data_IF_523934890923
#
_entry.id   IF_523934890923
#
_cell.length_a   1.000
_cell.length_b   1.000
_cell.length_c   1.000
_cell.angle_alpha   90.00
_cell.angle_beta   90.00
_cell.angle_gamma   90.00
#
_symmetry.space_group_name_H-M   'P 1'
#
loop_
_entity.id
_entity.type
_entity.pdbx_description
1 polymer ?
#
# COMPACT_ATOMS: atom_id res chain seq x y z
N UNK A 1 0.38 -3.02 -15.12
CA UNK A 1 1.81 -3.50 -14.90
C UNK A 1 2.69 -1.66 -15.25
N UNK A 2 3.17 -1.35 -14.12
CA UNK A 2 4.25 -0.12 -14.28
C UNK A 2 5.33 -0.39 -14.01
N UNK A 3 6.22 0.13 -14.43
CA UNK A 3 8.25 -0.47 -13.94
C UNK A 3 8.54 1.10 -14.18
N UNK A 4 9.17 1.75 -12.80
CA UNK A 4 9.98 2.82 -12.68
C UNK A 4 11.36 2.93 -12.58
N UNK A 5 11.89 3.23 -13.64
CA UNK A 5 13.46 3.67 -13.47
C UNK A 5 14.18 4.33 -12.38
N UNK A 6 15.10 5.12 -11.80
CA UNK A 6 15.66 6.34 -11.26
C UNK A 6 15.28 7.53 -11.91
N UNK A 7 14.54 7.51 -12.90
CA UNK A 7 14.02 9.12 -13.58
C UNK A 7 12.48 9.33 -13.30
N UNK A 8 11.64 8.39 -13.02
CA UNK A 8 10.27 8.23 -12.92
C UNK A 8 10.16 9.21 -10.89
N UNK A 9 10.53 10.21 -10.77
CA UNK A 9 10.78 10.52 -9.25
C UNK A 9 9.57 11.19 -8.56
N UNK A 10 8.28 11.51 -9.39
CA UNK A 10 7.62 12.51 -8.87
C UNK A 10 5.82 12.01 -8.05
N UNK A 11 5.64 11.08 -8.51
CA UNK A 11 4.32 10.39 -8.54
C UNK A 11 3.64 9.65 -7.07
N UNK A 12 4.57 9.16 -6.68
CA UNK A 12 4.58 7.81 -5.10
C UNK A 12 4.90 8.58 -4.16
N UNK A 13 5.35 10.26 -3.51
CA UNK A 13 5.43 10.87 -2.84
C UNK A 13 4.54 10.91 -1.47
N UNK A 14 3.34 11.09 -2.54
CA UNK A 14 1.85 11.10 -1.84
C UNK A 14 1.51 10.11 -0.30
N UNK A 15 0.68 10.46 0.53
CA UNK A 15 0.26 9.52 1.06
C UNK A 15 -0.83 9.20 0.43
N UNK A 16 -1.62 7.93 0.11
CA UNK A 16 -2.66 7.80 -0.57
C UNK A 16 -3.22 6.66 -0.41
N UNK A 17 -4.59 6.44 -0.54
CA UNK A 17 -4.96 4.91 -1.32
C UNK A 17 -5.92 4.59 -2.04
N UNK A 18 -6.21 3.88 -2.70
CA UNK A 18 -6.97 3.62 -3.89
C UNK A 18 -7.82 2.01 -3.94
N UNK A 19 -8.72 1.57 -4.53
CA UNK A 19 -9.80 0.23 -4.32
C UNK A 19 -8.97 -1.09 -4.78
N UNK A 20 -7.74 -0.51 -5.72
CA UNK A 20 -7.09 -1.95 -6.12
C UNK A 20 -6.21 -2.34 -5.02
N UNK A 21 -5.58 -3.74 -5.51
CA UNK A 21 -4.87 -4.49 -4.22
C UNK A 21 -3.15 -3.62 -5.02
N UNK A 22 -2.39 -3.71 -4.56
CA UNK A 22 -1.11 -3.03 -5.07
C UNK A 22 0.20 -4.26 -4.68
N UNK A 23 0.90 -4.94 -5.71
CA UNK A 23 1.72 -5.42 -4.90
C UNK A 23 2.94 -5.05 -5.66
N UNK A 24 4.25 -4.47 -4.67
CA UNK A 24 5.14 -3.83 -4.80
C UNK A 24 6.77 -4.71 -4.57
N UNK A 25 7.52 -4.30 -5.64
CA UNK A 25 8.87 -4.72 -5.33
C UNK A 25 9.85 -4.31 -5.49
N UNK A 26 10.99 -3.44 -4.36
CA UNK A 26 12.08 -2.63 -4.75
C UNK A 26 13.01 -3.64 -4.98
N UNK A 27 14.39 -3.63 -5.54
CA UNK A 27 14.98 -4.60 -5.88
C UNK A 27 16.44 -3.37 -5.39
N UNK A 28 16.83 -3.96 -4.32
CA UNK A 28 18.17 -3.10 -3.73
C UNK A 28 17.66 -2.20 -3.13
N UNK A 29 18.56 -1.55 -2.09
CA UNK A 29 18.40 -0.11 -1.57
C UNK A 29 17.53 -0.35 -0.28
N UNK A 30 17.95 0.69 0.64
CA UNK A 30 17.00 1.11 1.76
C UNK A 30 15.89 2.24 1.67
N UNK A 31 15.16 2.45 2.55
CA UNK A 31 14.64 3.21 2.75
C UNK A 31 13.48 3.15 3.83
N UNK A 32 12.64 4.22 3.72
CA UNK A 32 11.47 4.62 4.92
C UNK A 32 10.05 4.41 4.43
N UNK A 33 9.35 3.40 4.99
CA UNK A 33 8.01 2.83 4.56
C UNK A 33 6.72 3.22 5.57
N UNK A 34 5.88 4.04 5.38
CA UNK A 34 3.94 3.73 5.74
C UNK A 34 3.22 3.24 5.38
N UNK A 35 2.87 2.25 5.95
CA UNK A 35 1.40 1.77 5.51
C UNK A 35 0.62 1.59 6.66
N UNK A 36 -0.59 2.06 6.08
CA UNK A 36 -1.34 2.31 7.54
C UNK A 36 -0.78 2.95 8.39
N UNK A 37 -1.03 2.68 9.89
CA UNK A 37 -0.17 3.00 11.07
C UNK A 37 1.18 2.63 11.20
N UNK A 38 1.28 1.59 10.41
CA UNK A 38 2.71 0.87 10.65
C UNK A 38 3.78 2.23 9.78
N UNK A 39 4.89 2.13 10.55
CA UNK A 39 6.37 3.00 9.93
C UNK A 39 7.21 2.26 10.63
N UNK A 40 7.90 1.71 9.16
CA UNK A 40 9.58 0.91 9.06
C UNK A 40 9.98 1.05 8.28
N UNK A 41 11.74 0.97 8.68
CA UNK A 41 12.79 0.97 7.60
C UNK A 41 12.72 -0.17 6.79
N UNK A 42 13.42 -0.41 5.74
CA UNK A 42 13.73 -1.86 4.94
C UNK A 42 15.18 -1.43 4.53
N UNK A 43 15.68 -2.40 4.31
CA UNK A 43 17.14 -2.56 3.84
C UNK A 43 17.07 -3.76 3.03
N UNK A 44 18.29 -3.82 1.79
CA UNK A 44 18.40 -4.51 0.76
C UNK A 44 17.02 -4.67 -0.11
N UNK A 45 16.18 -3.85 -0.42
CA UNK A 45 15.01 -4.14 -0.89
C UNK A 45 13.50 -4.44 -0.25
N UNK A 46 12.59 -4.35 -0.59
CA UNK A 46 11.05 -5.08 0.03
C UNK A 46 10.58 -5.45 -0.67
N UNK A 47 9.55 -6.07 -0.34
CA UNK A 47 8.52 -6.86 -1.36
C UNK A 47 6.85 -7.06 -0.27
N UNK A 48 6.13 -6.06 -0.79
CA UNK A 48 4.85 -5.62 -0.16
C UNK A 48 3.36 -6.21 -0.95
N UNK A 49 2.61 -6.26 0.13
CA UNK A 49 1.19 -6.10 -0.67
C UNK A 49 0.36 -5.77 0.33
N UNK A 50 -0.09 -4.47 -0.57
CA UNK A 50 -1.06 -3.71 0.23
C UNK A 50 -2.21 -4.11 -0.50
N UNK A 51 -3.10 -3.93 0.44
CA UNK A 51 -4.54 -4.17 0.45
C UNK A 51 -5.33 -3.01 -0.40
N UNK A 52 -6.66 -3.09 -0.78
CA UNK A 52 -7.78 -2.28 -0.89
C UNK A 52 -7.65 -1.31 0.04
N UNK A 53 -7.80 0.28 -0.28
CA UNK A 53 -7.93 1.04 0.70
C UNK A 53 -6.98 1.20 2.26
N UNK A 54 -5.85 0.29 1.53
CA UNK A 54 -4.67 0.70 2.51
C UNK A 54 -4.34 1.94 2.37
N UNK A 55 -3.94 2.55 3.43
CA UNK A 55 -3.67 4.24 3.16
C UNK A 55 -2.00 3.85 3.08
N UNK A 56 -0.88 4.53 2.01
CA UNK A 56 0.30 4.53 1.94
C UNK A 56 0.96 5.35 1.14
N UNK A 57 2.39 5.21 1.73
CA UNK A 57 2.93 6.46 0.56
C UNK A 57 4.38 5.79 -0.01
N UNK A 58 4.68 6.07 -0.80
CA UNK A 58 5.86 5.77 -2.15
C UNK A 58 7.28 5.39 -0.77
N UNK A 59 7.21 4.19 -1.28
CA UNK A 59 8.84 4.01 -0.49
C UNK A 59 10.17 4.29 -1.14
N UNK A 60 10.50 4.62 -2.75
CA UNK A 60 11.58 5.39 -2.95
C UNK A 60 12.28 6.29 -2.61
N UNK A 61 13.66 6.22 -1.42
CA UNK A 61 13.92 7.22 -0.75
C UNK A 61 15.19 7.76 -1.81
N UNK A 62 15.56 8.55 -2.47
CA UNK A 62 16.45 9.28 -3.42
C UNK A 62 17.80 9.17 -2.91
N UNK A 63 18.31 9.05 -1.46
CA UNK A 63 18.74 8.82 -1.14
C UNK A 63 19.96 7.45 -0.70
N UNK A 64 18.85 6.56 -1.11
CA UNK A 64 19.48 5.51 -1.05
C UNK A 64 19.64 4.22 -1.86
N UNK A 65 19.28 4.78 -3.46
CA UNK A 65 19.94 4.12 -4.26
C UNK A 65 19.01 2.98 -4.59
N UNK A 66 17.71 2.89 -4.46
CA UNK A 66 16.72 1.95 -5.07
C UNK A 66 17.35 1.83 -6.01
N UNK A 67 17.75 0.67 -6.70
CA UNK A 67 17.93 0.59 -8.24
C UNK A 67 16.73 -0.09 -9.67
N UNK A 68 15.05 -0.34 -8.89
CA UNK A 68 13.91 -0.37 -9.54
C UNK A 68 13.05 -0.68 -9.07
N UNK A 69 11.96 0.08 -9.19
CA UNK A 69 10.32 -0.46 -8.65
C UNK A 69 9.76 -0.68 -9.44
N UNK A 70 8.96 -2.26 -9.48
CA UNK A 70 7.91 -2.99 -10.20
C UNK A 70 6.80 -3.10 -9.08
N UNK A 71 6.10 -2.55 -10.26
CA UNK A 71 4.00 -2.42 -9.30
C UNK A 71 3.32 -3.02 -10.14
N UNK A 72 2.60 -3.93 -9.46
CA UNK A 72 1.36 -4.17 -10.41
C UNK A 72 0.00 -4.53 -9.76
N UNK A 73 -0.64 -3.60 -10.13
CA UNK A 73 -2.22 -2.96 -9.48
C UNK A 73 -3.08 -3.96 -9.94
N UNK A 74 -4.16 -4.73 -9.13
CA UNK A 74 -5.12 -5.07 -10.02
C UNK A 74 -6.72 -4.70 -8.78
N UNK A 75 -7.78 -4.88 -9.12
CA UNK A 75 -8.84 -5.03 -8.67
C UNK A 75 -9.04 -6.52 -7.90
N UNK A 76 -9.44 -6.98 -6.21
CA UNK A 76 -10.18 -7.90 -6.03
C UNK A 76 -10.92 -8.76 -6.77
N UNK A 77 -11.47 -7.90 -8.09
CA UNK A 77 -12.61 -8.96 -8.87
C UNK A 77 -11.86 -8.51 -10.53
N UNK A 78 -10.67 -8.65 -10.55
CA UNK A 78 -10.22 -8.50 -12.02
C UNK A 78 -10.55 -9.58 -13.00
N UNK A 79 -10.68 -10.82 -12.73
CA UNK A 79 -11.16 -11.29 -13.45
C UNK A 79 -12.41 -12.24 -13.63
N UNK A 80 -13.47 -10.97 -12.45
CA UNK A 80 -14.29 -11.11 -12.71
C UNK A 80 -15.01 -11.79 -10.70
N UNK A 81 -16.50 -10.82 -10.19
CA UNK A 81 -16.42 -11.60 -9.19
C UNK A 81 -16.67 -13.15 -8.73
N UNK A 82 -16.97 -14.07 -9.71
CA UNK A 82 -17.24 -15.16 -9.84
C UNK A 82 -16.18 -15.89 -9.65
N UNK A 83 -15.02 -15.61 -10.49
CA UNK A 83 -13.50 -16.10 -10.41
C UNK A 83 -13.31 -16.96 -9.20
N UNK A 84 -13.32 -15.60 -8.22
CA UNK A 84 -12.66 -15.95 -6.70
C UNK A 84 -13.43 -16.53 -5.63
N UNK A 85 -14.91 -16.62 -6.46
CA UNK A 85 -15.91 -17.56 -5.85
C UNK A 85 -15.07 -18.92 -5.83
N UNK A 86 -14.83 -19.62 -6.69
CA UNK A 86 -14.71 -21.10 -6.63
C UNK A 86 -13.33 -21.40 -5.83
N UNK A 87 -13.53 -22.89 -4.95
CA UNK A 87 -12.96 -23.39 -3.52
C UNK A 87 -11.44 -22.98 -3.98
N UNK A 88 -10.98 -23.38 -5.59
CA UNK A 88 -9.33 -22.99 -5.96
C UNK A 88 -9.07 -22.13 -5.22
N UNK A 89 -9.53 -20.94 -5.03
CA UNK A 89 -8.82 -19.44 -4.79
C UNK A 89 -9.08 -19.01 -3.45
N UNK A 90 -9.73 -20.34 -2.40
CA UNK A 90 -10.12 -19.82 -1.27
C UNK A 90 -8.51 -19.18 -0.50
N UNK A 91 -7.29 -19.41 -1.05
CA UNK A 91 -6.19 -19.56 -0.36
C UNK A 91 -5.93 -17.99 -1.09
N UNK A 92 -6.75 -17.02 -1.59
CA UNK A 92 -6.03 -15.88 -2.56
C UNK A 92 -6.65 -15.22 -1.81
N UNK A 93 -8.15 -15.37 -1.96
CA UNK A 93 -9.24 -14.92 -1.22
C UNK A 93 -9.06 -14.41 0.36
N UNK A 94 -8.01 -15.26 0.91
CA UNK A 94 -7.88 -15.09 2.43
C UNK A 94 -6.31 -14.43 2.42
N UNK A 95 -5.72 -13.98 1.45
CA UNK A 95 -4.52 -13.42 1.22
C UNK A 95 -4.85 -11.98 0.95
N UNK A 96 -5.80 -12.03 -0.34
CA UNK A 96 -6.39 -10.59 0.21
C UNK A 96 -7.71 -9.55 1.02
N UNK A 97 -7.86 -10.66 1.79
CA UNK A 97 -8.53 -10.50 3.29
C UNK A 97 -7.46 -9.74 4.00
N UNK A 98 -5.80 -10.11 4.02
CA UNK A 98 -4.86 -10.15 5.05
C UNK A 98 -4.16 -9.09 4.64
N UNK A 99 -3.89 -9.11 3.31
CA UNK A 99 -3.67 -7.69 2.58
C UNK A 99 -4.38 -6.17 3.47
N UNK A 100 -5.59 -6.23 3.31
CA UNK A 100 -5.93 -5.04 3.94
C UNK A 100 -5.13 -4.62 5.06
N UNK A 101 -4.07 -5.57 5.91
CA UNK A 101 -3.35 -4.95 6.93
C UNK A 101 -2.01 -4.89 6.61
N UNK A 102 -1.72 -5.00 5.04
CA UNK A 102 -0.28 -4.84 4.50
C UNK A 102 0.40 -6.05 5.03
N UNK A 103 1.27 -6.63 4.32
CA UNK A 103 1.89 -7.27 4.17
C UNK A 103 3.74 -7.65 3.99
N UNK A 104 4.44 -7.58 4.56
CA UNK A 104 5.65 -7.63 3.73
C UNK A 104 6.57 -8.83 3.96
N UNK A 105 6.88 -9.38 2.70
CA UNK A 105 7.38 -10.47 2.41
C UNK A 105 8.81 -10.48 2.15
N UNK A 106 9.50 -11.53 3.01
CA UNK A 106 10.92 -11.26 3.93
C UNK A 106 12.14 -12.52 2.69
N UNK A 107 12.74 -12.89 3.37
CA UNK A 107 13.59 -14.31 2.76
C UNK A 107 13.88 -14.46 1.54
N UNK A 108 13.80 -16.12 0.87
CA UNK A 108 13.69 -16.06 -0.14
C UNK A 108 12.58 -16.15 -0.91
N UNK A 109 11.36 -15.82 -0.14
CA UNK A 109 10.02 -15.39 -1.02
C UNK A 109 10.24 -13.73 -1.48
N UNK A 110 10.58 -13.03 -1.02
CA UNK A 110 11.23 -11.41 -2.11
C UNK A 110 12.38 -11.99 -2.62
N UNK A 111 13.04 -13.00 -2.49
CA UNK A 111 14.13 -12.71 -3.59
C UNK A 111 13.07 -13.62 -4.86
N UNK A 112 12.57 -14.68 -4.83
CA UNK A 112 12.27 -14.86 -6.00
C UNK A 112 10.73 -14.35 -6.50
N UNK A 113 9.80 -13.90 -5.90
CA UNK A 113 8.97 -13.13 -6.28
C UNK A 113 9.20 -12.06 -6.70
N UNK A 114 10.37 -11.52 -6.40
CA UNK A 114 10.71 -9.73 -6.76
C UNK A 114 11.39 -10.29 -8.33
N UNK A 115 12.39 -11.35 -8.42
CA UNK A 115 12.78 -11.76 -9.75
C UNK A 115 11.56 -12.06 -10.72
N UNK A 116 10.28 -13.02 -10.16
CA UNK A 116 9.14 -12.74 -10.97
C UNK A 116 8.55 -11.55 -12.07
N UNK A 117 8.88 -10.60 -10.76
CA UNK A 117 7.69 -9.30 -11.18
C UNK A 117 8.55 -8.72 -11.76
N UNK A 118 9.79 -8.37 -11.90
CA UNK A 118 10.85 -8.10 -12.89
C UNK A 118 10.39 -8.39 -14.34
N UNK A 119 10.40 -9.91 -14.43
CA UNK A 119 9.98 -10.28 -15.50
C UNK A 119 8.92 -10.08 -16.37
N UNK A 120 7.63 -9.71 -15.33
CA UNK A 120 6.55 -9.55 -16.30
C UNK A 120 6.08 -9.10 -17.51
N UNK A 121 7.28 -8.04 -16.91
CA UNK A 121 7.17 -6.50 -18.63
C UNK A 121 7.64 -7.49 -19.74
N UNK A 122 8.54 -8.48 -19.62
CA UNK A 122 8.97 -9.53 -20.82
C UNK A 122 8.28 -10.19 -21.75
N UNK A 123 7.06 -10.82 -20.55
CA UNK A 123 5.95 -11.67 -20.88
C UNK A 123 4.76 -10.99 -22.20
N UNK A 124 4.19 -11.95 -23.05
CA UNK A 124 2.78 -11.91 -23.41
C UNK A 124 1.56 -11.47 -22.57
N UNK A 125 0.72 -10.72 -22.76
CA UNK A 125 -0.39 -10.91 -22.12
C UNK A 125 -1.04 -11.69 -21.60
N UNK A 126 -0.90 -12.96 -22.03
CA UNK A 126 -1.82 -14.16 -21.13
C UNK A 126 -0.94 -14.95 -20.12
N UNK A 127 0.53 -14.97 -21.12
CA UNK A 127 1.53 -15.45 -19.76
C UNK A 127 1.95 -14.52 -18.65
N UNK A 128 1.52 -13.55 -18.83
CA UNK A 128 2.09 -12.17 -17.78
C UNK A 128 0.85 -12.67 -16.95
N UNK A 129 -0.62 -12.62 -17.04
CA UNK A 129 -1.74 -13.04 -16.20
C UNK A 129 -1.42 -14.49 -15.25
N UNK A 130 -1.10 -15.59 -16.07
CA UNK A 130 -1.05 -16.36 -15.37
C UNK A 130 0.32 -16.19 -14.65
N UNK A 131 1.24 -15.90 -14.71
CA UNK A 131 2.58 -15.38 -13.82
C UNK A 131 1.98 -14.56 -12.41
N UNK A 132 1.11 -13.31 -12.75
CA UNK A 132 0.40 -12.64 -11.73
C UNK A 132 -0.65 -13.75 -10.25
N UNK A 133 -1.07 -14.46 -11.40
CA UNK A 133 -1.42 -15.87 -10.53
C UNK A 133 -0.88 -16.53 -9.77
N UNK A 134 0.19 -16.96 -9.99
CA UNK A 134 1.21 -17.94 -9.47
C UNK A 134 1.57 -17.15 -8.94
N UNK A 135 1.80 -16.07 -8.68
CA UNK A 135 2.70 -15.18 -7.73
C UNK A 135 1.80 -15.22 -6.60
N UNK A 136 0.73 -14.31 -6.94
CA UNK A 136 -0.20 -14.88 -5.69
C UNK A 136 -0.32 -15.51 -4.77
N UNK A 137 -0.62 -16.82 -6.23
CA UNK A 137 -0.50 -18.54 -5.24
C UNK A 137 0.81 -19.06 -4.30
N UNK A 138 2.19 -18.40 -4.50
CA UNK A 138 3.31 -18.48 -3.85
C UNK A 138 2.74 -17.54 -2.47
N UNK A 139 2.48 -16.14 -2.64
CA UNK A 139 2.20 -15.24 -1.91
C UNK A 139 1.40 -15.91 -0.43
N UNK A 140 0.62 -16.36 -0.97
CA UNK A 140 -0.71 -17.12 -0.20
C UNK A 140 -0.32 -18.02 0.87
N UNK A 141 0.88 -18.52 0.45
CA UNK A 141 1.27 -20.22 1.10
C UNK A 141 2.46 -19.70 1.80
N UNK A 142 3.15 -18.23 1.88
CA UNK A 142 4.03 -18.35 1.73
C UNK A 142 4.31 -17.79 3.58
N UNK A 143 5.25 -18.33 4.90
CA UNK A 143 5.62 -18.50 6.00
C UNK A 143 6.61 -17.24 5.86
N UNK A 144 7.37 -16.70 5.17
CA UNK A 144 7.82 -15.64 5.36
C UNK A 144 7.13 -14.31 4.76
N UNK A 145 5.88 -13.71 6.07
CA UNK A 145 5.62 -12.56 5.95
C UNK A 145 5.48 -12.49 7.12
N UNK A 146 5.62 -10.92 7.44
CA UNK A 146 4.97 -10.22 8.48
C UNK A 146 3.74 -9.24 7.90
N UNK A 147 2.94 -9.24 9.00
CA UNK A 147 1.97 -8.37 9.21
C UNK A 147 2.09 -7.17 9.70
N UNK A 148 1.87 -5.79 9.37
CA UNK A 148 1.76 -4.43 9.33
C UNK A 148 1.38 -3.62 10.20
N UNK A 149 0.07 -3.84 10.42
CA UNK A 149 -0.85 -3.46 11.17
C UNK A 149 -1.72 -4.45 11.99
N UNK A 150 -2.01 -4.32 13.10
CA UNK A 150 -2.57 -5.02 14.11
C UNK A 150 -4.33 -5.13 13.90
N UNK A 151 -4.63 -3.67 13.44
CA UNK A 151 -5.98 -4.09 12.78
C UNK A 151 -6.07 -2.97 11.59
N UNK A 152 -7.70 -3.47 11.12
CA UNK A 152 -7.78 -2.87 9.77
C UNK A 152 -8.42 -1.71 9.75
N UNK A 153 -7.83 -0.75 8.93
CA UNK A 153 -8.48 0.81 8.33
C UNK A 153 -9.78 0.65 8.31
N UNK A 154 -10.53 1.43 8.50
CA UNK A 154 -12.04 1.60 8.25
C UNK A 154 -12.21 2.74 7.32
N UNK A 155 -11.87 2.76 6.15
CA UNK A 155 -11.89 3.81 5.12
C UNK A 155 -13.41 3.22 4.61
N UNK A 156 -13.93 4.85 4.36
CA UNK A 156 -15.42 4.60 3.36
C UNK A 156 -14.71 4.40 1.85
N UNK A 157 -15.49 3.58 1.07
CA UNK A 157 -15.04 3.04 -0.48
C UNK A 157 -16.06 4.51 -1.25
N UNK A 158 -16.28 5.53 -0.31
CA UNK A 158 -16.88 6.50 -1.36
C UNK A 158 -16.10 7.85 -1.75
N UNK A 159 -15.94 8.16 -2.68
CA UNK A 159 -14.86 9.11 -3.53
C UNK A 159 -14.58 10.20 -2.94
N UNK A 160 -15.91 10.85 -2.41
CA UNK A 160 -15.80 11.86 -1.62
C UNK A 160 -15.08 12.24 -0.31
N UNK A 161 -14.89 10.86 0.61
CA UNK A 161 -14.47 10.41 1.86
C UNK A 161 -13.01 9.95 1.64
N UNK A 162 -12.84 9.79 0.24
CA UNK A 162 -11.19 9.38 -0.01
C UNK A 162 -10.84 10.69 0.03
N UNK A 163 -11.17 11.89 -1.11
CA UNK A 163 -10.30 12.87 -1.42
C UNK A 163 -10.18 13.87 -0.20
N UNK A 164 -11.38 13.40 0.77
CA UNK A 164 -11.14 14.06 2.11
C UNK A 164 -10.46 13.72 2.68
N UNK A 165 -9.77 12.42 3.12
CA UNK A 165 -9.13 12.09 3.87
C UNK A 165 -7.24 12.36 3.02
N UNK A 166 -7.57 11.87 1.88
CA UNK A 166 -6.01 12.17 1.07
C UNK A 166 -6.11 14.10 1.32
N UNK A 167 -6.70 15.27 1.46
CA UNK A 167 -5.99 15.99 1.58
C UNK A 167 -5.80 16.53 2.90
N UNK A 168 -6.29 15.82 4.32
CA UNK A 168 -5.48 15.74 5.40
C UNK A 168 -4.90 15.30 5.24
N UNK A 169 -4.61 13.70 4.87
CA UNK A 169 -3.11 13.64 4.99
C UNK A 169 -1.53 14.26 3.92
N UNK A 170 -2.11 15.08 2.36
CA UNK A 170 -1.35 15.50 2.00
C UNK A 170 -0.70 17.06 2.66
N UNK A 171 -1.72 17.72 3.70
CA UNK A 171 -1.16 18.60 4.37
C UNK A 171 -0.62 18.27 5.54
N UNK A 172 -1.12 17.26 6.44
CA UNK A 172 -0.08 16.92 7.03
C UNK A 172 1.42 16.77 6.20
N UNK A 173 1.96 15.91 5.25
CA UNK A 173 2.97 15.70 4.80
C UNK A 173 3.56 16.92 4.72
N UNK A 174 3.09 17.74 4.06
CA UNK A 174 3.82 19.19 3.41
C UNK A 174 3.98 20.05 4.49
N UNK A 175 3.21 19.92 5.49
CA UNK A 175 3.84 20.53 6.92
C UNK A 175 3.86 19.98 8.20
N UNK A 176 4.50 19.13 7.80
CA UNK A 176 4.55 18.05 9.44
C UNK A 176 6.04 18.70 10.48
N UNK A 177 7.09 19.59 9.33
CA UNK A 177 8.15 19.85 10.12
C UNK A 177 7.97 21.78 11.34
N UNK A 178 6.70 22.13 11.18
CA UNK A 178 5.92 22.82 12.03
C UNK A 178 4.72 22.11 12.89
N UNK A 179 4.19 23.05 13.87
CA UNK A 179 3.12 22.64 14.36
C UNK A 179 2.07 22.61 13.26
N UNK A 180 0.91 21.69 13.92
CA UNK A 180 -0.32 21.93 12.53
C UNK A 180 -1.59 21.95 13.56
N UNK A 181 -2.13 23.15 13.54
CA UNK A 181 -3.32 23.56 13.94
C UNK A 181 -4.82 22.45 13.85
N UNK A 182 -5.13 22.22 14.86
CA UNK A 182 -6.03 21.17 14.50
C UNK A 182 -7.63 21.85 13.70
N UNK A 183 -7.54 23.15 14.08
CA UNK A 183 -8.53 24.35 13.44
C UNK A 183 -8.37 23.78 11.55
N UNK A 184 -6.99 24.09 11.60
CA UNK A 184 -6.40 23.82 10.20
C UNK A 184 -6.81 22.94 9.50
N UNK A 185 -7.08 21.43 10.20
CA UNK A 185 -6.82 20.64 9.22
C UNK A 185 -8.75 20.29 9.35
N UNK A 186 -9.20 19.85 10.38
CA UNK A 186 -11.09 20.38 10.83
C UNK A 186 -11.59 21.19 9.28
N UNK A 187 -11.55 22.36 9.17
CA UNK A 187 -11.29 23.57 8.08
C UNK A 187 -11.09 22.52 6.66
N UNK A 188 -10.40 22.10 6.50
CA UNK A 188 -9.66 21.23 5.46
C UNK A 188 -10.30 20.38 5.02
N UNK A 189 -11.32 19.42 6.29
CA UNK A 189 -12.12 18.25 5.91
C UNK A 189 -13.43 18.76 5.54
N UNK A 190 -13.87 20.22 6.07
CA UNK A 190 -15.23 20.55 5.88
C UNK A 190 -15.80 20.16 7.38
N UNK A 191 -15.42 20.10 8.37
CA UNK A 191 -15.65 19.38 9.85
C UNK A 191 -15.50 20.67 11.27
N UNK A 192 -16.13 20.31 11.92
CA UNK A 192 -16.09 20.88 13.45
C UNK A 192 -14.66 19.82 13.97
N UNK A 193 -13.77 20.81 15.08
CA UNK A 193 -12.76 20.16 15.21
C UNK A 193 -13.41 19.02 16.43
N UNK A 194 -14.25 18.63 16.69
CA UNK A 194 -15.06 17.22 17.36
C UNK A 194 -15.33 16.20 16.56
N UNK A 195 -15.80 16.64 15.16
CA UNK A 195 -16.49 16.29 14.26
C UNK A 195 -14.76 15.24 13.73
N UNK A 196 -14.03 16.09 13.11
CA UNK A 196 -12.72 15.26 12.60
C UNK A 196 -12.12 14.64 13.59
N UNK A 197 -11.86 15.21 14.74
CA UNK A 197 -11.21 14.31 15.66
C UNK A 197 -12.04 12.71 15.66
N UNK A 198 -13.08 12.79 15.95
CA UNK A 198 -13.98 11.17 16.00
C UNK A 198 -13.62 10.80 14.15
N UNK A 199 -14.03 11.30 13.29
CA UNK A 199 -14.10 10.61 12.10
C UNK A 199 -12.32 10.44 11.79
N UNK A 200 -11.39 11.29 12.52
CA UNK A 200 -10.33 10.80 12.57
C UNK A 200 -9.49 9.89 12.55
N UNK A 201 -10.05 9.59 14.27
CA UNK A 201 -9.45 8.21 14.36
C UNK A 201 -10.07 7.29 14.48
N UNK A 202 -11.62 7.16 14.01
CA UNK A 202 -12.32 5.94 13.25
C UNK A 202 -11.94 5.76 11.99
N UNK A 203 -11.06 6.42 11.03
CA UNK A 203 -10.88 6.17 9.89
C UNK A 203 -9.17 5.74 10.16
N UNK A 204 -8.06 6.69 10.75
CA UNK A 204 -7.11 5.77 11.35
C UNK A 204 -6.65 5.09 12.04
N UNK A 205 -7.45 4.56 12.99
CA UNK A 205 -7.42 4.20 14.09
C UNK A 205 -6.36 5.10 15.23
N UNK A 206 -6.04 6.25 15.19
CA UNK A 206 -5.13 7.18 15.60
C UNK A 206 -5.94 8.38 16.34
N UNK A 207 -5.51 8.88 17.15
CA UNK A 207 -5.82 10.34 17.07
C UNK A 207 -4.69 11.07 16.19
N UNK A 208 -5.46 12.27 15.73
CA UNK A 208 -4.81 13.29 15.02
C UNK A 208 -3.36 13.55 15.77
N UNK A 209 -3.15 13.87 17.22
CA UNK A 209 -2.01 14.18 17.82
C UNK A 209 -1.34 13.36 17.72
N UNK A 210 -1.59 11.78 17.88
CA UNK A 210 -0.82 10.47 17.60
C UNK A 210 -0.31 10.19 16.30
N UNK A 211 -0.93 11.21 15.29
CA UNK A 211 -0.78 10.59 14.16
C UNK A 211 0.94 11.61 13.60
N UNK A 212 0.92 12.55 14.25
CA UNK A 212 1.60 13.86 13.58
C UNK A 212 2.48 14.17 14.81
N UNK A 213 2.81 13.24 15.72
CA UNK A 213 3.91 13.11 16.55
C UNK A 213 4.49 11.88 16.47
#
# INVERSE_FOLDING_TARGET
>A
LETFDEYHVNHYKSWHYHPEIELVYINGGAGKRQIGSHMSYFNDGDLILIGKNLPHCGFTDRFTGNKKETLVQFKEDFLGPQFFEIPEMELLKNLFALAEQGLAFHGETKARIGQAMENLGKLDDFKRLLSILDILHELSQSTEVHILNAEKFAISTEVSEQNRINKIFNYVKNNFHQPIPLETVSSLSGMTEPSFCRYFKKTTSKTFTQFVN
#
